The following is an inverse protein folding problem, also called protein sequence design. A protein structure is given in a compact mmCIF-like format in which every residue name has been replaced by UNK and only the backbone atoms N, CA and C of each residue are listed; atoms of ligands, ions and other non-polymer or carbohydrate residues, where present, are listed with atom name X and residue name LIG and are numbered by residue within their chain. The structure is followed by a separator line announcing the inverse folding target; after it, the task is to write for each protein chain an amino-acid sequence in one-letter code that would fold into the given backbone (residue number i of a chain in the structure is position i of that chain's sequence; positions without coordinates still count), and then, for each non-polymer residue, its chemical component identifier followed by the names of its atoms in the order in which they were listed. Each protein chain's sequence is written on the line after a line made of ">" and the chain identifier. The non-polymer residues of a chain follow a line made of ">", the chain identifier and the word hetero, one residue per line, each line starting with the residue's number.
data_IF_040376251955
#
_entry.id   IF_040376251955
#
_cell.length_a   1.000
_cell.length_b   1.000
_cell.length_c   1.000
_cell.angle_alpha   90.00
_cell.angle_beta   90.00
_cell.angle_gamma   90.00
#
_symmetry.space_group_name_H-M   'P 1'
#
loop_
_entity.id
_entity.type
_entity.pdbx_description
1 polymer ?
#
# COMPACT_ATOMS: atom_id res chain seq x y z
N UNK A 1 -2.59 -20.10 -3.98
CA UNK A 1 -1.80 -20.74 -4.28
C UNK A 1 -0.53 -21.29 -2.43
N UNK A 2 -0.08 -22.13 -2.49
CA UNK A 2 0.83 -22.35 -0.97
C UNK A 2 -0.55 -22.58 0.15
N UNK A 3 -1.45 -22.34 -0.15
CA UNK A 3 -1.81 -22.65 1.18
C UNK A 3 -2.70 -21.25 1.73
N UNK A 4 -2.09 -19.90 0.98
CA UNK A 4 -2.68 -18.70 1.71
C UNK A 4 -2.90 -17.86 0.93
N UNK A 5 -3.48 -17.08 0.95
CA UNK A 5 -4.04 -15.66 0.18
C UNK A 5 -3.23 -14.53 0.55
N UNK A 6 -2.31 -14.60 1.04
CA UNK A 6 -0.93 -13.08 0.81
C UNK A 6 0.16 -13.98 0.98
N UNK A 7 1.24 -13.78 0.05
CA UNK A 7 2.24 -14.22 0.08
C UNK A 7 3.48 -14.30 1.16
N UNK A 8 3.00 -13.01 1.99
CA UNK A 8 3.76 -12.80 3.06
C UNK A 8 3.20 -13.33 4.19
N UNK A 9 2.11 -14.23 4.35
CA UNK A 9 1.83 -15.23 5.29
C UNK A 9 2.42 -16.75 4.83
N UNK A 10 2.80 -16.90 3.98
CA UNK A 10 3.85 -18.36 3.82
C UNK A 10 5.15 -18.22 4.22
N UNK A 11 5.48 -18.99 5.34
CA UNK A 11 6.90 -18.83 5.89
C UNK A 11 7.36 -20.70 5.64
N UNK A 12 6.82 -21.30 5.00
CA UNK A 12 7.42 -22.99 4.87
C UNK A 12 6.00 -23.35 5.54
N UNK A 13 5.90 -24.73 4.77
CA UNK A 13 4.76 -25.77 5.17
C UNK A 13 5.00 -25.87 6.59
N UNK A 14 5.88 -25.92 7.42
CA UNK A 14 5.67 -26.37 8.62
C UNK A 14 5.66 -25.06 9.93
N UNK A 15 6.01 -23.95 8.63
CA UNK A 15 6.54 -22.58 10.04
C UNK A 15 5.29 -22.12 9.54
N UNK A 16 4.06 -22.17 8.72
CA UNK A 16 3.34 -21.09 8.44
C UNK A 16 2.19 -20.98 9.70
N UNK A 17 1.71 -20.33 10.23
CA UNK A 17 1.56 -20.02 11.15
C UNK A 17 -0.30 -19.69 10.83
N UNK A 18 -1.17 -20.92 11.50
CA UNK A 18 -2.44 -20.29 11.07
C UNK A 18 -3.32 -19.84 13.01
N UNK A 19 -3.94 -18.62 12.99
CA UNK A 19 -3.91 -17.85 14.07
C UNK A 19 -5.29 -18.52 14.54
N UNK A 20 -6.00 -18.81 15.54
CA UNK A 20 -7.30 -19.25 15.78
C UNK A 20 -7.96 -17.78 16.56
N UNK A 21 -7.20 -16.60 17.24
CA UNK A 21 -7.94 -15.62 18.09
C UNK A 21 -7.03 -14.84 18.18
N UNK A 22 -6.89 -13.58 18.17
CA UNK A 22 -6.02 -12.15 19.06
C UNK A 22 -7.14 -11.26 19.97
N UNK A 23 -6.21 -10.86 20.97
CA UNK A 23 -6.75 -9.94 22.40
C UNK A 23 -5.98 -9.04 22.56
N UNK A 24 -6.03 -7.59 22.43
CA UNK A 24 -4.82 -6.77 23.05
C UNK A 24 -3.82 -6.85 21.97
N UNK A 25 -2.20 -7.14 23.28
CA UNK A 25 -1.31 -7.75 22.10
C UNK A 25 -0.43 -8.75 21.74
N UNK A 26 -1.75 -9.67 22.16
CA UNK A 26 -1.33 -11.01 21.58
C UNK A 26 -1.99 -12.02 20.85
N UNK A 27 -1.33 -12.46 20.28
CA UNK A 27 -2.38 -14.02 19.41
C UNK A 27 -1.97 -15.41 20.03
N UNK A 28 -3.47 -16.04 19.78
CA UNK A 28 -3.13 -17.24 19.72
C UNK A 28 -3.23 -18.28 18.64
N UNK A 29 -2.31 -19.55 18.17
CA UNK A 29 -2.28 -20.07 17.07
C UNK A 29 -3.47 -21.51 16.97
N UNK A 30 -3.60 -21.99 16.31
CA UNK A 30 -4.41 -23.27 16.56
C UNK A 30 -4.25 -24.59 17.41
N UNK A 31 -2.96 -24.51 17.96
CA UNK A 31 -2.46 -25.63 18.73
C UNK A 31 -2.03 -25.12 20.21
N UNK A 32 -3.00 -23.75 20.42
CA UNK A 32 -3.20 -22.97 21.93
C UNK A 32 -1.70 -21.92 22.02
N UNK A 33 -0.68 -22.25 21.28
CA UNK A 33 0.39 -21.68 21.51
C UNK A 33 -0.07 -19.75 21.75
N UNK A 34 0.70 -19.42 22.81
CA UNK A 34 0.59 -17.65 22.75
C UNK A 34 1.65 -16.60 22.24
N UNK A 35 1.96 -15.95 21.52
CA UNK A 35 2.38 -15.09 21.27
C UNK A 35 2.40 -13.24 21.50
N UNK A 36 3.21 -12.53 21.63
CA UNK A 36 3.22 -11.22 21.89
C UNK A 36 3.33 -10.94 20.35
N UNK A 37 2.28 -10.20 19.80
CA UNK A 37 2.34 -9.76 18.40
C UNK A 37 2.85 -8.63 18.33
N UNK A 38 4.15 -7.69 17.40
CA UNK A 38 4.75 -7.26 17.24
C UNK A 38 4.26 -7.14 15.39
N UNK A 39 3.80 -8.16 14.77
CA UNK A 39 3.36 -7.95 12.96
C UNK A 39 2.23 -6.90 13.17
N UNK A 40 1.04 -6.88 14.40
CA UNK A 40 -0.19 -6.00 14.59
C UNK A 40 -0.69 -6.41 12.97
N UNK A 41 -1.12 -6.78 12.11
CA UNK A 41 -1.87 -7.05 11.07
C UNK A 41 -1.05 -6.28 9.89
N UNK A 42 0.26 -5.65 9.97
CA UNK A 42 0.79 -4.90 9.03
C UNK A 42 0.16 -3.59 9.06
N UNK A 43 -0.19 -3.54 10.84
CA UNK A 43 -0.69 -1.88 10.96
C UNK A 43 -1.90 -1.69 11.48
N UNK A 44 -3.16 -2.32 11.11
CA UNK A 44 -4.36 -2.09 11.42
C UNK A 44 -4.36 -2.27 13.04
N UNK A 45 -4.16 -3.02 13.63
CA UNK A 45 -3.99 -3.52 15.07
C UNK A 45 -3.55 -2.60 15.81
N UNK A 46 -3.54 -0.88 15.27
CA UNK A 46 -2.70 -0.22 16.58
C UNK A 46 -3.19 0.07 17.73
N UNK A 47 -4.37 -0.30 17.95
CA UNK A 47 -5.16 -0.80 19.79
C UNK A 47 -5.28 -1.79 20.12
N UNK A 48 -4.11 -2.97 19.42
CA UNK A 48 -4.45 -4.01 19.84
C UNK A 48 -5.53 -4.67 19.01
N UNK A 49 -5.59 -5.99 18.92
CA UNK A 49 -6.93 -6.90 18.49
C UNK A 49 -7.94 -7.13 19.43
N UNK A 50 -8.91 -6.75 18.59
CA UNK A 50 -10.37 -7.27 19.04
C UNK A 50 -10.81 -5.89 20.48
N UNK A 51 -10.25 -4.78 20.28
CA UNK A 51 -10.43 -3.94 21.09
C UNK A 51 -12.19 -3.37 20.80
N UNK A 52 -12.59 -3.66 22.60
CA UNK A 52 -14.17 -3.63 22.75
C UNK A 52 -15.00 -2.46 22.49
N UNK A 53 -14.15 -1.40 21.93
CA UNK A 53 -15.06 -0.29 21.75
C UNK A 53 -15.16 -0.20 20.45
N UNK A 54 -14.43 -1.28 19.52
CA UNK A 54 -14.42 -0.81 17.73
C UNK A 54 -15.10 -2.16 17.50
N UNK A 55 -15.24 -3.44 17.99
CA UNK A 55 -15.82 -4.24 17.56
C UNK A 55 -17.38 -3.86 18.39
N UNK A 56 -17.50 -3.37 19.17
CA UNK A 56 -18.99 -3.45 19.81
C UNK A 56 -19.66 -2.17 18.86
N UNK A 57 -19.11 -1.06 18.27
CA UNK A 57 -18.93 -0.53 17.18
C UNK A 57 -19.45 -0.90 16.22
N UNK A 58 -18.90 -1.76 15.62
CA UNK A 58 -19.01 -2.52 14.73
C UNK A 58 -20.61 -3.58 14.51
N UNK A 59 -20.52 -4.54 15.81
CA UNK A 59 -21.36 -5.37 15.85
C UNK A 59 -22.95 -4.31 15.86
N UNK A 60 -22.61 -3.01 16.39
CA UNK A 60 -23.95 -2.33 16.29
C UNK A 60 -24.14 -2.32 14.68
N UNK A 61 -23.07 -1.71 14.01
CA UNK A 61 -23.46 -0.89 12.54
C UNK A 61 -24.02 -2.32 12.08
N UNK A 62 -23.70 -3.56 12.09
CA UNK A 62 -24.38 -5.11 11.58
C UNK A 62 -25.70 -4.79 11.59
N UNK A 63 -26.00 -4.02 12.22
CA UNK A 63 -28.06 -4.57 12.50
C UNK A 63 -28.51 -3.53 11.70
N UNK A 64 -27.63 -2.19 11.03
CA UNK A 64 -28.00 -1.29 10.15
C UNK A 64 -28.65 -1.98 8.93
N UNK A 65 -27.83 -3.02 8.37
CA UNK A 65 -27.16 -3.57 7.07
C UNK A 65 -26.16 -2.99 6.63
N UNK A 66 -25.04 -4.21 5.75
CA UNK A 66 -23.88 -3.86 5.39
C UNK A 66 -23.36 -3.43 4.74
N UNK A 67 -24.78 -3.36 2.82
CA UNK A 67 -23.97 -2.84 1.34
C UNK A 67 -25.56 -3.08 1.62
N UNK A 68 -25.84 -0.96 0.90
CA UNK A 68 -26.85 -0.93 0.36
C UNK A 68 -27.01 -0.16 -1.06
N UNK A 69 -25.88 -0.11 -1.87
CA UNK A 69 -25.98 0.32 -2.93
C UNK A 69 -26.08 2.10 -2.82
N UNK A 70 -26.32 2.33 -2.11
CA UNK A 70 -26.61 4.13 -1.69
C UNK A 70 -25.68 4.25 -0.22
N UNK A 71 -25.86 5.35 -0.13
CA UNK A 71 -24.72 6.40 1.20
C UNK A 71 -25.81 6.24 2.22
N UNK A 72 -24.63 6.13 3.33
CA UNK A 72 -25.11 6.23 4.89
C UNK A 72 -24.35 7.28 5.03
N UNK A 73 -25.35 8.07 6.42
CA UNK A 73 -24.79 9.46 7.24
C UNK A 73 -23.15 9.05 7.68
N UNK A 74 -22.79 7.87 7.67
CA UNK A 74 -21.67 7.34 8.78
C UNK A 74 -20.51 7.47 7.30
N UNK A 75 -20.59 7.26 6.25
CA UNK A 75 -19.94 7.69 5.45
C UNK A 75 -18.85 9.37 5.06
N UNK A 76 -20.29 10.15 5.67
CA UNK A 76 -19.68 11.03 5.39
C UNK A 76 -19.37 11.67 6.59
N UNK A 77 -19.63 11.20 8.15
CA UNK A 77 -18.55 11.55 9.21
C UNK A 77 -17.20 11.22 9.12
N UNK A 78 -17.00 9.79 8.74
CA UNK A 78 -16.08 9.65 8.96
C UNK A 78 -14.83 10.18 7.46
N UNK A 79 -15.44 10.41 6.64
CA UNK A 79 -14.84 11.38 5.19
C UNK A 79 -14.37 13.00 6.15
N UNK A 80 -15.10 13.29 6.97
CA UNK A 80 -15.19 14.65 7.40
C UNK A 80 -14.08 14.69 8.99
N UNK A 81 -13.86 13.55 9.14
CA UNK A 81 -12.89 12.77 10.64
C UNK A 81 -11.44 13.23 9.61
N UNK A 82 -11.41 12.17 8.51
CA UNK A 82 -10.25 12.04 7.69
C UNK A 82 -9.33 13.29 7.26
N UNK A 83 -10.29 14.04 6.90
CA UNK A 83 -10.09 15.55 6.10
C UNK A 83 -9.54 16.29 7.25
N UNK A 84 -9.86 16.34 8.36
CA UNK A 84 -9.95 16.99 9.54
C UNK A 84 -8.36 16.79 10.57
N UNK A 85 -7.90 15.13 9.93
CA UNK A 85 -6.66 14.41 10.47
C UNK A 85 -5.63 14.77 9.70
N UNK A 86 -6.05 14.83 8.26
CA UNK A 86 -4.84 15.35 7.22
C UNK A 86 -4.76 16.31 6.99
N UNK A 87 -3.68 17.13 7.29
CA UNK A 87 -3.54 18.42 6.50
C UNK A 87 -3.42 18.59 5.05
N UNK A 88 -4.42 19.33 4.21
CA UNK A 88 -4.04 19.66 2.69
C UNK A 88 -4.57 17.73 1.96
N UNK A 89 -5.75 17.38 3.01
CA UNK A 89 -6.69 17.06 2.34
C UNK A 89 -8.16 17.54 2.59
N UNK A 90 -9.13 17.78 1.20
CA UNK A 90 -10.22 18.56 1.51
C UNK A 90 -11.21 17.45 1.14
N UNK A 91 -11.40 16.62 0.62
CA UNK A 91 -11.84 15.56 -0.24
C UNK A 91 -11.20 13.95 -0.06
N UNK A 92 -12.29 12.84 0.20
CA UNK A 92 -11.48 11.84 -0.01
C UNK A 92 -12.59 10.71 -1.19
N UNK A 93 -12.32 9.90 -1.24
CA UNK A 93 -13.14 8.67 -1.70
C UNK A 93 -12.54 7.52 -1.13
N UNK A 94 -13.36 6.42 -0.46
CA UNK A 94 -12.91 5.37 0.11
C UNK A 94 -12.90 4.30 -0.89
N UNK A 95 -11.87 3.42 -0.79
CA UNK A 95 -11.53 1.97 -1.70
C UNK A 95 -11.24 1.02 -0.51
N UNK A 96 -11.49 -0.51 -1.34
CA UNK A 96 -11.39 -1.84 -0.11
C UNK A 96 -10.08 -2.02 0.21
N UNK A 97 -9.26 -1.67 -0.20
CA UNK A 97 -7.92 -1.68 -0.04
C UNK A 97 -6.71 -0.74 -0.35
N UNK A 98 -5.83 -0.57 0.60
CA UNK A 98 -4.23 0.03 -0.24
C UNK A 98 -3.68 -0.38 -1.94
N UNK A 99 -4.06 -1.06 -2.35
CA UNK A 99 -4.12 -1.41 -3.75
C UNK A 99 -4.97 -0.54 -4.41
N UNK A 100 -6.36 -0.64 -4.40
CA UNK A 100 -6.91 0.44 -4.77
C UNK A 100 -6.95 1.70 -4.88
N UNK A 101 -6.75 1.96 -3.78
CA UNK A 101 -6.35 3.47 -3.16
C UNK A 101 -5.41 3.76 -3.86
N UNK A 102 -4.43 3.48 -4.47
CA UNK A 102 -3.35 3.63 -5.38
C UNK A 102 -3.57 3.68 -6.32
N UNK A 103 -4.01 2.73 -7.30
CA UNK A 103 -4.57 2.46 -8.36
C UNK A 103 -5.34 3.91 -8.87
N UNK A 104 -6.09 4.26 -7.55
CA UNK A 104 -7.40 5.42 -8.43
C UNK A 104 -6.49 6.83 -8.36
N UNK A 105 -5.41 7.08 -7.11
CA UNK A 105 -4.54 8.28 -7.20
C UNK A 105 -3.69 7.95 -8.09
N UNK A 106 -3.20 7.22 -8.95
CA UNK A 106 -2.59 7.19 -9.53
C UNK A 106 -3.31 7.65 -11.24
N UNK A 107 -4.64 7.10 -11.55
CA UNK A 107 -5.32 7.50 -12.39
C UNK A 107 -6.31 8.99 -12.37
N UNK A 108 -5.88 9.09 -11.06
CA UNK A 108 -6.83 10.67 -10.94
C UNK A 108 -5.51 11.85 -11.13
N UNK A 109 -4.56 11.36 -10.91
CA UNK A 109 -3.19 12.38 -11.27
C UNK A 109 -2.83 12.64 -12.86
N UNK A 110 -3.70 11.21 -13.32
CA UNK A 110 -2.90 11.55 -14.98
C UNK A 110 -4.22 11.56 -15.49
N UNK A 111 -5.32 12.18 -14.80
CA UNK A 111 -6.42 12.09 -15.54
C UNK A 111 -6.67 14.00 -15.26
N UNK A 112 -5.99 14.76 -14.56
CA UNK A 112 -5.59 15.47 -14.21
C UNK A 112 -4.61 16.77 -14.64
N UNK A 113 -3.40 16.11 -14.70
CA UNK A 113 -2.69 16.04 -15.49
C UNK A 113 -2.42 16.14 -17.19
N UNK A 114 -3.11 15.24 -17.28
CA UNK A 114 -3.11 14.86 -18.69
C UNK A 114 -1.10 14.41 -18.88
N UNK A 115 -1.04 13.66 -18.26
CA UNK A 115 0.66 13.34 -18.18
C UNK A 115 0.35 12.10 -18.05
N UNK A 116 1.30 10.86 -18.60
CA UNK A 116 1.10 9.13 -18.77
C UNK A 116 2.61 8.69 -17.72
N UNK A 117 3.43 9.09 -17.28
CA UNK A 117 4.65 8.71 -16.94
C UNK A 117 4.28 8.85 -15.25
N UNK A 118 4.89 8.26 -14.20
CA UNK A 118 4.98 8.80 -13.03
C UNK A 118 6.42 7.84 -11.99
N UNK A 119 6.59 8.46 -11.05
CA UNK A 119 7.82 8.26 -10.41
C UNK A 119 7.36 7.68 -9.26
N UNK A 120 8.53 6.07 -8.99
CA UNK A 120 8.07 5.64 -7.74
C UNK A 120 9.51 4.80 -7.10
N UNK A 121 9.66 5.10 -6.09
CA UNK A 121 11.11 4.34 -5.29
C UNK A 121 11.55 3.16 -5.39
N UNK A 122 13.07 2.83 -5.24
CA UNK A 122 13.42 1.66 -5.12
C UNK A 122 12.83 1.17 -3.76
N UNK A 123 12.68 -0.02 -3.31
CA UNK A 123 12.08 -0.68 -1.86
C UNK A 123 10.57 -0.27 -1.37
N UNK A 124 10.29 0.49 -2.21
CA UNK A 124 8.65 0.90 -1.48
C UNK A 124 7.44 0.42 -2.40
N UNK A 125 6.74 -0.15 -1.46
CA UNK A 125 5.05 -0.67 -2.13
C UNK A 125 4.44 -0.12 -2.15
N UNK A 126 3.31 0.16 -3.25
CA UNK A 126 2.10 0.81 -3.48
C UNK A 126 1.08 -0.07 -3.95
N UNK A 127 0.65 -1.40 -3.57
CA UNK A 127 0.19 -2.43 -3.83
C UNK A 127 0.48 -3.19 -5.07
N UNK A 128 -0.61 -3.99 -5.26
CA UNK A 128 -0.35 -5.09 -6.55
C UNK A 128 -1.04 -4.85 -7.58
N UNK A 129 -1.05 -3.29 -8.17
CA UNK A 129 -1.47 -3.31 -9.67
C UNK A 129 -0.63 -3.36 -10.48
N UNK A 130 -0.56 -3.86 -11.97
CA UNK A 130 0.24 -3.37 -12.48
C UNK A 130 1.10 -2.20 -13.00
N UNK A 131 0.38 -1.38 -12.57
CA UNK A 131 1.29 0.14 -12.76
C UNK A 131 2.70 0.32 -11.90
N UNK A 132 2.65 -0.52 -10.60
CA UNK A 132 3.64 -0.16 -9.85
C UNK A 132 4.25 -1.93 -9.51
N UNK A 133 4.08 -2.82 -10.20
CA UNK A 133 5.09 -4.29 -10.01
C UNK A 133 6.13 -3.87 -10.71
N UNK A 134 6.71 -3.14 -10.85
CA UNK A 134 8.03 -3.01 -10.86
C UNK A 134 9.05 -3.07 -9.89
N UNK A 135 10.28 -4.13 -10.47
CA UNK A 135 11.47 -3.62 -9.10
C UNK A 135 13.05 -3.32 -10.34
N UNK A 136 13.98 -2.98 -10.05
CA UNK A 136 15.06 -2.55 -9.94
C UNK A 136 15.84 -4.08 -10.07
N UNK A 137 16.77 -4.38 -10.81
CA UNK A 137 17.74 -5.57 -10.61
C UNK A 137 18.54 -5.51 -10.27
N UNK A 138 19.37 -4.02 -9.44
CA UNK A 138 20.61 -4.00 -9.82
C UNK A 138 20.70 -4.31 -8.57
N UNK A 139 20.40 -4.69 -7.42
CA UNK A 139 20.87 -5.77 -6.16
C UNK A 139 21.06 -4.79 -5.23
N UNK A 140 20.98 -3.54 -5.03
CA UNK A 140 21.24 -2.79 -4.08
C UNK A 140 22.19 -2.11 -4.36
N UNK A 141 23.22 -1.77 -5.46
CA UNK A 141 24.27 -1.13 -6.17
C UNK A 141 23.48 0.00 -7.43
N UNK A 142 22.89 1.00 -6.16
CA UNK A 142 22.50 2.44 -6.70
C UNK A 142 23.61 3.35 -7.38
N UNK A 143 24.85 3.21 -6.53
CA UNK A 143 25.98 3.51 -6.57
C UNK A 143 26.19 3.61 -7.84
N UNK A 144 26.89 2.93 -8.93
CA UNK A 144 27.04 2.30 -10.25
C UNK A 144 25.97 2.82 -11.14
N UNK A 145 24.11 3.17 -11.02
CA UNK A 145 23.70 3.02 -11.84
C UNK A 145 22.56 3.71 -11.77
N UNK A 146 22.66 4.88 -10.67
CA UNK A 146 21.70 5.52 -9.94
C UNK A 146 20.66 6.41 -11.34
N UNK A 147 21.32 6.58 -12.22
CA UNK A 147 20.89 7.54 -13.34
C UNK A 147 20.09 6.46 -14.96
N UNK A 148 19.99 5.31 -14.65
CA UNK A 148 19.58 4.69 -15.08
C UNK A 148 19.39 2.91 -15.00
N UNK A 149 18.37 2.83 -14.33
CA UNK A 149 18.48 1.64 -13.33
C UNK A 149 17.31 0.39 -14.78
N UNK A 150 18.16 -0.36 -14.54
CA UNK A 150 17.13 -1.56 -15.08
C UNK A 150 15.79 -1.70 -14.43
N UNK A 151 14.75 -1.01 -14.93
CA UNK A 151 13.22 -1.49 -14.76
C UNK A 151 13.30 -2.85 -15.19
N UNK A 152 12.34 -3.94 -14.47
CA UNK A 152 11.62 -5.20 -14.97
C UNK A 152 10.60 -5.55 -14.28
N UNK A 153 9.73 -6.03 -14.37
CA UNK A 153 8.13 -6.64 -14.14
C UNK A 153 8.69 -7.30 -13.04
N UNK A 154 7.79 -7.29 -11.84
CA UNK A 154 8.19 -8.03 -10.44
C UNK A 154 7.15 -9.53 -10.80
N UNK A 155 6.44 -9.48 -11.86
CA UNK A 155 5.94 -10.80 -12.17
C UNK A 155 5.44 -11.04 -13.50
N UNK A 156 5.86 -12.18 -13.85
CA UNK A 156 5.67 -12.53 -15.35
C UNK A 156 4.05 -12.32 -15.72
N UNK A 157 3.00 -11.69 -15.40
CA UNK A 157 1.77 -11.25 -15.48
C UNK A 157 1.35 -9.57 -16.10
N UNK A 158 2.85 -8.91 -15.42
CA UNK A 158 3.01 -7.34 -15.79
C UNK A 158 3.31 -7.38 -17.37
N UNK A 159 2.43 -6.75 -18.29
CA UNK A 159 2.95 -6.53 -19.37
C UNK A 159 3.89 -5.50 -19.73
N UNK A 160 4.68 -5.72 -20.11
CA UNK A 160 6.17 -5.08 -20.79
C UNK A 160 6.19 -3.70 -20.85
N UNK A 161 5.22 -3.24 -21.85
CA UNK A 161 4.51 -1.97 -22.64
C UNK A 161 4.49 -0.64 -21.47
N UNK A 162 4.25 -1.12 -19.62
CA UNK A 162 4.01 -0.75 -18.63
C UNK A 162 4.80 0.25 -18.30
N UNK A 163 6.05 -0.23 -18.71
CA UNK A 163 7.52 0.14 -18.41
C UNK A 163 7.80 1.14 -18.50
N UNK A 164 7.32 1.79 -19.86
CA UNK A 164 7.83 2.60 -20.39
C UNK A 164 7.16 4.26 -19.30
N UNK A 165 6.19 4.06 -19.11
CA UNK A 165 5.29 4.84 -18.08
C UNK A 165 6.15 4.77 -16.19
N UNK A 166 6.89 3.86 -16.43
CA UNK A 166 7.50 4.39 -14.78
C UNK A 166 8.84 4.87 -14.92
N UNK A 167 8.92 5.73 -13.73
CA UNK A 167 10.31 5.75 -13.52
C UNK A 167 10.47 5.79 -12.05
N UNK A 168 11.44 4.99 -12.19
CA UNK A 168 12.28 4.24 -10.72
C UNK A 168 13.36 4.62 -10.43
N UNK A 169 13.18 5.82 -8.90
CA UNK A 169 14.50 6.57 -8.18
C UNK A 169 15.13 5.89 -7.63
N UNK A 170 15.99 5.84 -6.67
CA UNK A 170 16.80 5.53 -5.82
C UNK A 170 16.00 6.40 -4.10
N UNK A 171 15.62 5.58 -3.12
CA UNK A 171 14.46 6.61 -2.06
C UNK A 171 15.99 7.15 -1.10
N UNK A 172 15.79 8.52 -0.85
CA UNK A 172 16.35 9.40 -0.57
C UNK A 172 17.62 10.16 -1.28
N UNK A 173 17.76 9.70 -2.47
CA UNK A 173 18.27 10.68 -3.45
C UNK A 173 17.84 11.96 -4.14
N UNK A 174 18.01 13.43 -3.64
CA UNK A 174 17.27 14.38 -3.89
C UNK A 174 18.04 15.04 -4.87
N UNK A 175 19.32 15.10 -5.28
CA UNK A 175 19.69 15.34 -6.09
C UNK A 175 19.37 14.73 -7.97
N UNK A 176 19.33 13.20 -7.89
CA UNK A 176 18.71 12.60 -9.28
C UNK A 176 17.01 12.87 -9.49
N UNK A 177 16.50 12.75 -7.96
CA UNK A 177 14.92 13.14 -8.66
C UNK A 177 14.59 14.59 -8.49
N UNK A 178 15.63 15.87 -8.44
CA UNK A 178 15.94 17.35 -9.51
C UNK A 178 16.03 17.15 -10.53
N UNK A 179 16.80 16.55 -11.01
CA UNK A 179 17.39 16.36 -11.84
C UNK A 179 16.61 16.00 -13.17
N UNK A 180 15.73 14.93 -12.62
CA UNK A 180 15.03 13.52 -13.40
C UNK A 180 13.54 14.97 -13.46
N UNK A 181 13.17 15.10 -12.43
CA UNK A 181 11.89 15.96 -12.80
C UNK A 181 12.32 17.20 -13.21
N UNK A 182 13.44 17.62 -13.13
CA UNK A 182 13.27 19.01 -14.26
C UNK A 182 13.68 18.51 -16.32
N UNK A 183 14.01 17.39 -15.98
CA UNK A 183 13.98 16.77 -17.86
C UNK A 183 12.82 16.36 -18.33
N UNK A 184 12.06 16.04 -17.33
CA UNK A 184 10.52 15.25 -17.25
C UNK A 184 9.29 15.77 -16.88
N UNK A 185 9.14 16.80 -16.26
CA UNK A 185 8.20 17.22 -15.74
C UNK A 185 6.97 17.15 -16.24
N UNK A 186 7.15 17.67 -17.88
CA UNK A 186 5.78 17.90 -18.75
C UNK A 186 5.56 16.78 -19.05
N UNK A 187 5.97 15.24 -18.37
CA UNK A 187 5.24 14.04 -19.13
C UNK A 187 5.31 13.06 -17.65
N UNK A 188 5.43 14.01 -16.60
CA UNK A 188 5.04 13.29 -15.10
C UNK A 188 3.88 13.63 -14.30
N UNK A 189 3.07 12.65 -14.18
CA UNK A 189 1.40 12.68 -13.74
C UNK A 189 1.56 12.86 -12.07
N UNK A 190 2.61 11.61 -11.46
CA UNK A 190 2.77 11.81 -10.06
C UNK A 190 3.95 11.40 -9.51
N UNK A 191 4.36 11.43 -8.24
CA UNK A 191 5.66 10.96 -7.86
C UNK A 191 5.00 10.30 -6.65
N UNK A 192 5.02 9.04 -6.52
CA UNK A 192 4.33 7.77 -5.66
C UNK A 192 5.42 7.76 -4.05
N UNK A 193 5.15 8.07 -3.28
CA UNK A 193 5.80 7.78 -2.29
C UNK A 193 5.58 7.66 -0.66
N UNK A 194 6.24 6.32 -0.44
CA UNK A 194 6.17 6.09 1.67
C UNK A 194 6.98 6.95 1.87
N UNK A 195 6.30 8.12 2.65
CA UNK A 195 7.11 9.23 3.72
C UNK A 195 8.36 8.68 4.32
N UNK A 196 7.82 7.07 5.33
CA UNK A 196 8.74 6.40 5.92
C UNK A 196 8.57 4.83 5.25
N UNK A 197 10.30 4.94 4.58
CA UNK A 197 10.00 3.44 4.14
C UNK A 197 9.38 2.02 5.13
N UNK A 198 8.25 1.06 4.78
CA UNK A 198 7.94 0.98 5.69
C UNK A 198 8.05 -0.96 5.28
N UNK A 199 8.31 -0.79 3.97
CA UNK A 199 8.57 -2.21 3.33
C UNK A 199 9.89 -2.61 3.02
N UNK A 200 10.60 -1.94 3.55
CA UNK A 200 11.58 -2.36 3.04
C UNK A 200 12.73 -2.41 4.40
N UNK A 201 12.92 -2.92 5.29
CA UNK A 201 13.52 -2.83 6.26
C UNK A 201 13.68 -4.55 6.85
#
# INVERSE_FOLDING_TARGET
>A
PLGVTSNFRYWGDEETRYIDRGKGAHLWDVDGNRYIDYRLGYGPAILGHSDDRVDQAVCEATKLGQSFAMSTPLEQQVAQKIAAMCPGVDMVRFATSGTEATMHALRLARAYTRRQKFIIFEGQYHGLHDHVMFASIIGGDWASNRYSPVVTPYSSGVPDVLRDLVIMLPFNDLEILEDVVEQSWHDVAAILVEPILGNCG
#
